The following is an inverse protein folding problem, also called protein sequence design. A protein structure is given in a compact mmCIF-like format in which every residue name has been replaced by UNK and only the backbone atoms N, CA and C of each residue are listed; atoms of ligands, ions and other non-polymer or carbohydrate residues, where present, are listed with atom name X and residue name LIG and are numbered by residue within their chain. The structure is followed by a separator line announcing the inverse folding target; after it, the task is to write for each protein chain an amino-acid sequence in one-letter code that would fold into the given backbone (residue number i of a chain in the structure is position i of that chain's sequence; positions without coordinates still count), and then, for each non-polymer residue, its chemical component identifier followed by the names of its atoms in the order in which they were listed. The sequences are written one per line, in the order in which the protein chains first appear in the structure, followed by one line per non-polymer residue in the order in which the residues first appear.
data_IF_895957721317
#
_entry.id   IF_895957721317
#
_cell.length_a   1.000
_cell.length_b   1.000
_cell.length_c   1.000
_cell.angle_alpha   90.00
_cell.angle_beta   90.00
_cell.angle_gamma   90.00
#
_symmetry.space_group_name_H-M   'P 1'
#
loop_
_entity.id
_entity.type
_entity.pdbx_description
1 polymer ?
#
# COMPACT_ATOMS: atom_id res chain seq x y z
N UNK A 1 55.56 21.74 -15.59
CA UNK A 1 55.23 20.88 -14.16
C UNK A 1 54.27 19.95 -14.50
N UNK A 2 54.35 19.05 -14.95
CA UNK A 2 53.52 17.98 -14.90
C UNK A 2 52.33 17.73 -13.23
N UNK A 3 51.45 18.40 -13.54
CA UNK A 3 50.37 17.71 -12.79
C UNK A 3 49.38 16.85 -13.24
N UNK A 4 49.29 15.36 -12.81
CA UNK A 4 48.52 14.49 -13.37
C UNK A 4 47.73 13.95 -11.73
N UNK A 5 46.59 13.45 -12.48
CA UNK A 5 45.36 12.97 -11.46
C UNK A 5 44.78 13.50 -10.39
N UNK A 6 43.49 13.79 -10.56
CA UNK A 6 42.64 13.28 -9.59
C UNK A 6 41.17 12.71 -10.16
N UNK A 7 41.41 11.25 -9.61
CA UNK A 7 40.80 10.22 -10.29
C UNK A 7 39.16 10.16 -9.44
N UNK A 8 38.08 9.65 -9.91
CA UNK A 8 37.23 8.72 -9.53
C UNK A 8 36.26 9.21 -8.87
N UNK A 9 34.88 9.54 -9.00
CA UNK A 9 33.56 9.17 -8.52
C UNK A 9 33.00 7.69 -9.03
N UNK A 10 33.10 7.24 -8.91
CA UNK A 10 32.45 5.69 -9.61
C UNK A 10 30.89 6.39 -8.85
N UNK A 11 29.99 6.82 -10.48
CA UNK A 11 28.84 6.32 -9.44
C UNK A 11 28.45 4.93 -9.75
N UNK A 12 28.54 3.58 -9.25
CA UNK A 12 27.74 1.95 -9.37
C UNK A 12 26.18 2.91 -9.41
N UNK A 13 26.12 2.79 -10.50
CA UNK A 13 24.64 1.95 -10.97
C UNK A 13 24.98 0.72 -10.24
N UNK A 14 24.20 0.56 -9.79
CA UNK A 14 23.78 -0.56 -9.13
C UNK A 14 22.62 -0.99 -10.17
N UNK A 15 23.15 -1.87 -11.00
CA UNK A 15 22.45 -2.74 -11.95
C UNK A 15 21.70 -3.46 -10.96
N UNK A 16 20.41 -3.20 -10.99
CA UNK A 16 19.26 -4.17 -10.73
C UNK A 16 19.05 -5.15 -11.06
N UNK A 17 19.55 -6.32 -10.85
CA UNK A 17 19.55 -7.88 -10.61
C UNK A 17 18.18 -7.82 -11.12
N UNK A 18 17.13 -8.71 -11.87
CA UNK A 18 15.52 -8.88 -11.77
C UNK A 18 15.71 -9.06 -10.40
N UNK A 19 15.27 -8.38 -9.31
CA UNK A 19 14.80 -8.48 -8.05
C UNK A 19 13.91 -7.44 -7.51
N UNK A 20 13.18 -7.63 -6.88
CA UNK A 20 11.80 -6.40 -6.19
C UNK A 20 12.38 -5.70 -5.43
N UNK A 21 12.50 -4.13 -6.22
CA UNK A 21 13.15 -2.91 -5.72
C UNK A 21 12.75 -3.17 -3.95
N UNK A 22 14.14 -2.01 -3.45
CA UNK A 22 14.20 -2.51 -1.94
C UNK A 22 12.72 -1.41 -1.37
N UNK A 23 11.91 -0.56 -2.49
CA UNK A 23 10.86 -0.12 -1.79
C UNK A 23 9.39 -1.31 -2.04
N UNK A 24 9.85 -2.38 -3.14
CA UNK A 24 8.88 -3.08 -3.48
C UNK A 24 8.74 -4.18 -1.82
N UNK A 25 9.56 -4.48 -1.48
CA UNK A 25 10.60 -5.40 0.06
C UNK A 25 9.85 -4.32 1.24
N UNK A 26 9.84 -3.46 1.07
CA UNK A 26 9.59 -2.28 2.28
C UNK A 26 8.08 -2.61 2.39
N UNK A 27 7.59 -2.11 1.42
CA UNK A 27 5.82 -1.75 0.64
C UNK A 27 5.37 -3.22 1.01
N UNK A 28 5.49 -4.30 1.11
CA UNK A 28 5.56 -5.94 1.54
C UNK A 28 5.29 -6.10 2.74
N UNK A 29 6.61 -5.66 3.30
CA UNK A 29 6.38 -5.38 4.69
C UNK A 29 5.95 -4.94 5.84
N UNK A 30 5.35 -3.39 4.85
CA UNK A 30 4.35 -2.62 5.48
C UNK A 30 2.95 -3.22 5.61
N UNK A 31 3.09 -3.84 4.41
CA UNK A 31 1.33 -4.64 4.03
C UNK A 31 1.15 -5.88 5.42
N UNK A 32 2.26 -6.33 5.92
CA UNK A 32 1.88 -7.75 7.11
C UNK A 32 2.08 -6.60 8.59
N UNK A 33 2.47 -5.52 8.58
CA UNK A 33 1.91 -4.65 9.49
C UNK A 33 0.49 -4.06 9.40
N UNK A 34 0.27 -4.55 8.60
CA UNK A 34 -1.55 -3.76 8.52
C UNK A 34 -2.69 -4.73 8.25
N UNK A 35 -2.07 -6.07 7.74
CA UNK A 35 -2.94 -7.22 8.07
C UNK A 35 -2.46 -7.70 9.21
N UNK A 36 -1.71 -7.58 9.88
CA UNK A 36 -1.55 -8.35 11.56
C UNK A 36 -2.95 -8.43 12.00
N UNK A 37 -3.69 -7.35 12.37
CA UNK A 37 -5.29 -7.24 12.90
C UNK A 37 -6.10 -8.36 12.20
N UNK A 38 -6.19 -8.72 11.24
CA UNK A 38 -6.87 -9.21 10.10
C UNK A 38 -7.92 -10.23 11.01
N UNK A 39 -7.32 -10.98 12.05
CA UNK A 39 -8.46 -12.28 12.21
C UNK A 39 -9.16 -11.43 13.35
N UNK A 40 -8.40 -10.17 14.13
CA UNK A 40 -9.29 -9.99 14.72
C UNK A 40 -10.65 -8.58 14.67
N UNK A 41 -10.02 -7.78 13.73
CA UNK A 41 -11.03 -7.21 12.64
C UNK A 41 -12.48 -7.98 12.08
N UNK A 42 -11.67 -9.38 11.36
CA UNK A 42 -12.79 -10.32 10.91
C UNK A 42 -13.29 -10.61 11.85
N UNK A 43 -13.37 -10.83 12.99
CA UNK A 43 -14.38 -11.50 13.82
C UNK A 43 -15.46 -10.24 14.52
N UNK A 44 -14.63 -9.18 14.57
CA UNK A 44 -15.66 -7.78 14.61
C UNK A 44 -16.32 -7.03 13.70
N UNK A 45 -16.13 -7.59 12.47
CA UNK A 45 -16.64 -7.26 11.27
C UNK A 45 -17.29 -8.23 10.85
N UNK A 46 -17.68 -9.40 10.75
CA UNK A 46 -17.38 -10.73 10.38
C UNK A 46 -19.00 -10.16 9.65
N UNK A 47 -20.07 -9.70 9.84
CA UNK A 47 -21.51 -9.85 8.90
C UNK A 47 -21.21 -8.84 7.65
N UNK A 48 -20.31 -7.94 7.83
CA UNK A 48 -19.72 -7.18 6.47
C UNK A 48 -19.24 -7.47 5.58
N UNK A 49 -17.94 -8.55 6.37
CA UNK A 49 -16.82 -9.12 5.53
C UNK A 49 -17.17 -10.45 4.65
N UNK A 50 -18.45 -11.18 4.81
CA UNK A 50 -19.24 -12.14 4.36
C UNK A 50 -20.34 -11.61 3.58
N UNK A 51 -21.02 -10.72 3.57
CA UNK A 51 -21.44 -9.77 3.01
C UNK A 51 -20.69 -9.30 1.99
N UNK A 52 -19.64 -8.26 2.05
CA UNK A 52 -18.85 -8.12 1.17
C UNK A 52 -17.94 -9.57 -0.09
N UNK A 53 -17.69 -10.50 0.08
CA UNK A 53 -17.09 -11.56 -0.06
C UNK A 53 -18.44 -12.31 -0.71
N UNK A 54 -19.84 -12.17 -0.75
CA UNK A 54 -20.98 -12.97 -1.21
C UNK A 54 -21.39 -11.97 -2.53
N UNK A 55 -21.17 -10.65 -1.84
CA UNK A 55 -22.36 -9.33 -3.39
C UNK A 55 -21.14 -8.91 -4.13
N UNK A 56 -19.81 -9.34 -3.78
CA UNK A 56 -18.76 -8.71 -4.67
C UNK A 56 -17.77 -9.62 -5.24
N UNK A 57 -18.25 -10.54 -5.66
CA UNK A 57 -17.27 -11.70 -6.06
C UNK A 57 -16.07 -11.13 -7.21
N UNK A 58 -15.03 -11.33 -6.41
CA UNK A 58 -13.79 -11.02 -7.35
C UNK A 58 -13.19 -9.35 -7.39
N UNK A 59 -12.62 -8.79 -5.89
CA UNK A 59 -11.82 -8.16 -6.02
C UNK A 59 -10.15 -8.98 -6.48
N UNK A 60 -10.51 -9.13 -7.88
CA UNK A 60 -8.92 -9.66 -8.41
C UNK A 60 -7.99 -8.68 -8.50
N UNK A 61 -7.17 -8.79 -7.71
CA UNK A 61 -5.85 -8.10 -7.44
C UNK A 61 -5.12 -7.03 -8.28
N UNK A 62 -5.82 -7.13 -9.75
CA UNK A 62 -4.87 -6.94 -11.09
C UNK A 62 -5.81 -5.50 -11.92
N UNK A 63 -6.93 -5.15 -11.12
CA UNK A 63 -7.58 -3.95 -11.50
C UNK A 63 -8.00 -2.72 -11.19
N UNK A 64 -8.21 -1.45 -11.15
CA UNK A 64 -8.41 -0.49 -10.37
C UNK A 64 -10.25 -0.14 -10.97
N UNK A 65 -10.83 -1.17 -11.81
CA UNK A 65 -11.68 -1.37 -11.77
C UNK A 65 -13.26 -2.11 -12.28
N UNK A 66 -13.16 -2.50 -10.37
CA UNK A 66 -14.23 -3.60 -10.73
C UNK A 66 -15.19 -2.74 -10.83
N UNK A 67 -16.34 -3.30 -11.99
CA UNK A 67 -17.15 -2.28 -11.97
C UNK A 67 -18.42 -1.65 -11.05
N UNK A 68 -18.23 -1.80 -9.71
CA UNK A 68 -18.72 -0.83 -8.76
C UNK A 68 -17.79 -1.03 -7.52
N UNK A 69 -16.98 -0.44 -7.46
CA UNK A 69 -16.10 0.36 -6.61
C UNK A 69 -17.31 0.74 -5.45
N UNK A 70 -17.95 1.77 -5.98
CA UNK A 70 -18.99 2.62 -5.17
C UNK A 70 -19.73 1.72 -4.76
N UNK A 71 -20.61 0.69 -4.98
CA UNK A 71 -21.16 -0.14 -4.02
C UNK A 71 -20.54 -0.88 -2.97
N UNK A 72 -19.46 -1.95 -3.73
CA UNK A 72 -18.80 -3.17 -2.84
C UNK A 72 -17.96 -2.12 -2.24
N UNK A 73 -16.96 -1.06 -1.99
CA UNK A 73 -15.65 -0.66 -1.37
C UNK A 73 -16.25 -0.06 0.15
N UNK A 74 -17.50 0.48 0.26
CA UNK A 74 -18.16 0.76 1.35
C UNK A 74 -18.52 0.06 2.71
N UNK A 75 -18.96 -1.59 1.61
CA UNK A 75 -19.17 -2.65 2.38
C UNK A 75 -17.61 -2.95 3.52
N UNK A 76 -16.43 -2.87 3.26
CA UNK A 76 -15.62 -3.16 3.66
C UNK A 76 -14.88 -2.15 4.73
N UNK A 77 -15.73 -0.59 4.96
CA UNK A 77 -15.18 0.60 5.59
C UNK A 77 -15.05 0.39 7.46
N UNK A 78 -15.54 -0.98 7.72
CA UNK A 78 -15.37 -0.73 9.10
C UNK A 78 -14.03 -1.89 9.22
N UNK A 79 -14.23 -2.71 8.65
CA UNK A 79 -13.53 -3.79 8.48
C UNK A 79 -11.96 -2.85 8.03
N UNK A 80 -11.74 -2.29 7.19
CA UNK A 80 -10.31 -1.90 6.74
C UNK A 80 -10.42 -0.07 7.89
N UNK A 81 -11.16 0.51 8.66
CA UNK A 81 -10.84 1.32 9.47
C UNK A 81 -10.53 0.38 10.67
N UNK A 82 -10.97 -1.14 11.24
CA UNK A 82 -10.13 -1.45 12.42
C UNK A 82 -8.84 -1.99 11.98
N UNK A 83 -8.39 -2.15 10.56
CA UNK A 83 -7.06 -2.50 10.41
C UNK A 83 -5.97 -1.21 11.05
N UNK A 84 -6.52 -0.23 9.83
CA UNK A 84 -5.79 1.29 9.71
C UNK A 84 -5.74 1.69 11.58
N UNK A 85 -6.48 1.45 12.48
CA UNK A 85 -6.51 1.76 13.31
C UNK A 85 -5.52 0.81 14.51
N UNK A 86 -5.41 -0.62 14.22
CA UNK A 86 -4.76 -1.36 14.97
C UNK A 86 -3.29 -1.29 14.63
N UNK A 87 -3.09 -1.11 13.06
CA UNK A 87 -1.82 -0.17 12.59
C UNK A 87 -1.53 1.29 13.18
N UNK A 88 -1.84 1.72 13.56
CA UNK A 88 -1.58 3.44 14.23
C UNK A 88 -1.87 3.73 12.38
N UNK A 89 -2.26 3.68 11.69
CA UNK A 89 -2.44 4.17 10.15
C UNK A 89 -3.65 5.33 9.81
N UNK A 90 -4.48 5.45 10.93
CA UNK A 90 -5.75 6.25 10.87
C UNK A 90 -5.60 7.48 11.78
N UNK A 91 -5.78 8.99 11.20
CA UNK A 91 -6.15 9.97 11.59
C UNK A 91 -7.56 9.96 12.66
N UNK A 92 -7.31 10.92 13.35
CA UNK A 92 -8.50 11.00 14.26
C UNK A 92 -9.82 11.59 14.16
N UNK A 93 -9.81 11.83 12.42
CA UNK A 93 -11.06 12.20 11.65
C UNK A 93 -11.61 10.62 10.67
N UNK A 94 -10.77 9.37 11.21
CA UNK A 94 -10.84 8.36 10.33
C UNK A 94 -10.29 8.45 9.38
N UNK A 95 -9.72 9.00 8.58
CA UNK A 95 -9.20 9.14 7.40
C UNK A 95 -7.57 8.55 7.56
N UNK A 96 -7.48 8.16 6.22
CA UNK A 96 -6.21 7.48 6.38
C UNK A 96 -4.61 8.40 6.37
N UNK A 97 -3.86 7.78 7.05
CA UNK A 97 -2.64 8.82 7.63
C UNK A 97 -1.39 8.54 6.43
N UNK A 98 -1.33 9.24 5.53
CA UNK A 98 -0.38 9.14 5.08
C UNK A 98 1.46 9.42 5.49
N UNK A 99 1.39 10.08 6.48
CA UNK A 99 2.68 10.32 7.34
C UNK A 99 3.04 9.05 7.72
N UNK A 100 1.89 8.59 8.66
CA UNK A 100 2.12 7.39 9.67
C UNK A 100 2.15 6.21 8.09
N UNK A 101 1.61 5.95 7.37
CA UNK A 101 2.02 5.21 6.51
C UNK A 101 3.38 4.85 5.96
N UNK A 102 3.60 6.57 5.72
CA UNK A 102 5.08 6.59 4.78
C UNK A 102 6.33 5.91 6.66
N UNK A 103 5.85 6.64 7.43
CA UNK A 103 6.94 6.34 8.46
C UNK A 103 7.31 5.12 9.41
N UNK A 104 5.74 4.58 9.63
CA UNK A 104 5.45 3.66 10.52
C UNK A 104 5.73 2.25 9.25
N UNK A 105 5.02 2.36 8.33
CA UNK A 105 4.66 0.67 7.51
C UNK A 105 5.88 1.12 6.34
N UNK A 106 6.42 1.74 6.30
CA UNK A 106 7.24 1.50 5.23
C UNK A 106 8.54 2.32 5.67
N UNK A 107 8.50 2.88 6.64
CA UNK A 107 9.95 2.98 7.58
C UNK A 107 10.91 4.14 6.45
N UNK A 108 10.23 5.32 5.28
CA UNK A 108 11.03 5.88 4.49
C UNK A 108 11.37 5.51 3.63
N UNK A 109 11.41 4.18 3.54
CA UNK A 109 11.79 3.29 2.72
C UNK A 109 12.13 3.16 1.09
N UNK A 110 10.70 4.46 0.82
CA UNK A 110 10.31 4.58 -0.31
C UNK A 110 9.67 6.08 -1.06
N UNK A 111 10.13 6.94 0.09
CA UNK A 111 10.31 8.39 -0.14
C UNK A 111 10.78 9.06 -1.49
N UNK A 112 11.74 7.87 -1.80
CA UNK A 112 12.71 9.07 -3.17
C UNK A 112 12.18 7.58 -4.26
N UNK A 113 11.80 6.80 -4.38
CA UNK A 113 10.83 5.92 -4.98
C UNK A 113 10.27 6.67 -6.22
N UNK A 114 10.33 6.71 -7.88
CA UNK A 114 9.30 7.57 -8.23
C UNK A 114 8.51 6.72 -9.08
N UNK A 115 8.66 5.22 -9.24
CA UNK A 115 7.71 4.10 -9.22
C UNK A 115 6.46 4.37 -8.17
N UNK A 116 7.00 4.22 -7.10
CA UNK A 116 5.94 4.00 -6.02
C UNK A 116 5.00 5.13 -5.64
N UNK A 117 6.16 6.50 -5.89
CA UNK A 117 4.81 7.91 -5.44
C UNK A 117 4.07 7.50 -6.66
N UNK A 118 4.34 7.33 -8.18
CA UNK A 118 3.23 6.96 -9.21
C UNK A 118 2.32 6.19 -9.07
N UNK A 119 2.52 5.14 -8.56
CA UNK A 119 1.55 4.02 -7.78
C UNK A 119 0.36 4.06 -7.26
N UNK A 120 1.16 4.55 -5.94
CA UNK A 120 0.78 5.27 -4.77
C UNK A 120 -0.49 6.23 -5.10
N UNK A 121 0.02 7.48 -5.61
CA UNK A 121 -1.10 8.12 -6.01
C UNK A 121 -2.26 7.81 -6.44
N UNK A 122 -2.16 6.40 -7.32
CA UNK A 122 -3.29 6.38 -8.38
C UNK A 122 -4.26 4.79 -7.64
N UNK A 123 -2.68 4.33 -7.11
CA UNK A 123 -4.00 3.27 -6.45
C UNK A 123 -4.67 3.94 -4.83
N UNK A 124 -4.06 5.08 -4.18
CA UNK A 124 -4.74 5.74 -3.33
C UNK A 124 -6.16 6.43 -3.66
N UNK A 125 -6.10 6.77 -4.82
CA UNK A 125 -7.74 7.66 -5.21
C UNK A 125 -8.51 7.15 -5.78
N UNK A 126 -8.04 5.82 -6.08
CA UNK A 126 -9.03 4.56 -6.50
C UNK A 126 -9.49 3.80 -5.47
N UNK A 127 -9.08 3.77 -4.29
CA UNK A 127 -9.24 2.55 -2.89
C UNK A 127 -9.52 3.40 -1.99
N UNK A 128 -8.83 4.55 -1.64
CA UNK A 128 -8.95 5.06 -0.38
C UNK A 128 -10.21 6.45 0.20
N UNK A 129 -10.83 6.93 -1.32
CA UNK A 129 -12.23 7.44 -1.19
C UNK A 129 -12.87 6.64 -0.44
N UNK A 130 -13.08 5.74 -0.04
CA UNK A 130 -14.40 4.58 0.40
C UNK A 130 -13.19 3.73 1.34
N UNK A 131 -12.23 4.31 1.67
CA UNK A 131 -10.88 3.84 2.93
C UNK A 131 -10.93 2.02 2.58
N UNK A 132 -10.68 1.58 1.77
CA UNK A 132 -10.75 0.37 1.25
C UNK A 132 -9.28 -0.23 1.25
N UNK A 133 -8.69 0.10 2.18
CA UNK A 133 -7.23 -0.29 2.36
C UNK A 133 -7.11 -1.58 1.66
N UNK A 134 -7.32 -2.99 1.53
CA UNK A 134 -7.37 -4.17 0.78
C UNK A 134 -7.06 -3.56 -0.48
N UNK A 135 -7.64 -3.01 -1.00
CA UNK A 135 -7.91 -2.40 -2.73
C UNK A 135 -6.12 -1.80 -2.99
N UNK A 136 -6.39 -0.70 -1.97
CA UNK A 136 -4.82 0.18 -1.81
C UNK A 136 -3.71 -0.57 -1.84
N UNK A 137 -3.85 -1.92 -0.82
CA UNK A 137 -2.33 -2.55 -0.88
C UNK A 137 -2.42 -3.04 -2.29
N UNK A 138 -3.22 -4.20 -2.10
CA UNK A 138 -3.27 -4.91 -3.25
C UNK A 138 -3.01 -4.24 -4.75
N UNK A 139 -3.47 -2.83 -5.14
CA UNK A 139 -3.16 -2.22 -6.59
C UNK A 139 -1.80 -1.48 -6.43
N UNK A 140 -0.96 -1.40 -4.98
CA UNK A 140 0.28 -1.08 -5.32
C UNK A 140 1.10 -2.24 -5.58
N UNK A 141 0.89 -3.48 -5.18
CA UNK A 141 1.74 -4.63 -4.56
C UNK A 141 1.59 -5.21 -6.45
N UNK A 142 0.29 -5.14 -7.18
CA UNK A 142 0.67 -5.40 -8.80
C UNK A 142 1.03 -4.84 -9.42
N UNK A 143 1.18 -3.52 -9.22
CA UNK A 143 1.48 -1.67 -10.09
C UNK A 143 2.69 -2.00 -10.06
N UNK A 144 3.59 -2.17 -8.74
CA UNK A 144 4.79 -1.62 -8.31
C UNK A 144 5.87 -2.76 -9.74
N UNK A 145 6.92 -2.30 -9.99
CA UNK A 145 7.53 -3.53 -10.91
C UNK A 145 8.54 -4.16 -9.94
#
# INVERSE_FOLDING_TARGET
MTRALMLLIAAAVASSAAGESPCKIAFKAGVQLVVAATKTCYLQHQTEYVKFSTTCPGINATLPTVNDAARCDPILFNFSKCLLQSAKLLKPDNTFDDVAFQTIALKNQCSTDTNFSKVYSNCKTAAMKYLNVLQFLTCIIAAMP
#
